data_IF_758925862250
#
_entry.id   IF_758925862250
#
_cell.length_a   1.000
_cell.length_b   1.000
_cell.length_c   1.000
_cell.angle_alpha   90.00
_cell.angle_beta   90.00
_cell.angle_gamma   90.00
#
_symmetry.space_group_name_H-M   'P 1'
#
loop_
_entity.id
_entity.type
_entity.pdbx_description
1 polymer ?
#
# COMPACT_ATOMS: atom_id res chain seq x y z
N UNK A 1 5.41 -11.26 28.63
CA UNK A 1 6.64 -10.27 27.46
C UNK A 1 6.09 -8.87 27.93
N UNK A 2 6.91 -7.74 27.90
CA UNK A 2 6.80 -6.78 28.17
C UNK A 2 6.68 -5.66 26.72
N UNK A 3 5.38 -5.13 26.01
CA UNK A 3 5.60 -5.01 24.83
C UNK A 3 6.15 -3.16 25.27
N UNK A 4 6.65 -2.91 24.38
CA UNK A 4 7.29 -1.81 23.90
C UNK A 4 6.40 -0.08 23.96
N UNK A 5 5.21 -0.64 22.94
CA UNK A 5 4.51 0.64 22.48
C UNK A 5 3.01 0.05 23.00
N UNK A 6 2.63 0.20 24.05
CA UNK A 6 1.08 0.06 25.11
C UNK A 6 0.16 0.86 24.77
N UNK A 7 -1.01 0.15 25.37
CA UNK A 7 -2.23 1.16 25.06
C UNK A 7 -2.31 2.53 25.10
N UNK A 8 -0.94 3.15 25.91
CA UNK A 8 -1.18 4.28 26.60
C UNK A 8 -0.04 5.51 25.76
N UNK A 9 0.78 4.66 25.34
CA UNK A 9 1.74 5.18 23.99
C UNK A 9 0.96 6.37 23.18
N UNK A 10 1.01 7.29 23.17
CA UNK A 10 0.67 8.38 22.17
C UNK A 10 0.78 7.86 20.97
N UNK A 11 -0.22 8.36 19.74
CA UNK A 11 -0.03 7.79 18.37
C UNK A 11 0.40 9.31 17.83
N UNK A 12 2.36 8.73 18.12
CA UNK A 12 2.92 10.13 17.07
C UNK A 12 3.62 9.58 15.42
N UNK A 13 4.07 10.53 14.65
CA UNK A 13 4.66 10.40 13.57
C UNK A 13 6.20 9.25 13.93
N UNK A 14 6.81 9.10 15.27
CA UNK A 14 7.63 8.51 15.20
C UNK A 14 7.11 6.99 15.45
N UNK A 15 6.23 6.65 16.48
CA UNK A 15 5.62 5.60 16.77
C UNK A 15 5.48 5.45 15.14
N UNK A 16 4.64 5.71 14.23
CA UNK A 16 4.06 5.37 13.09
C UNK A 16 5.47 4.56 12.21
N UNK A 17 6.09 5.60 12.39
CA UNK A 17 7.85 4.90 11.34
C UNK A 17 8.41 3.86 11.96
N UNK A 18 8.23 3.43 13.40
CA UNK A 18 9.05 2.12 13.98
C UNK A 18 7.53 0.90 13.58
N UNK A 19 6.50 1.24 13.54
CA UNK A 19 5.66 0.34 13.29
C UNK A 19 5.76 -0.11 11.47
N UNK A 20 6.03 0.91 10.54
CA UNK A 20 6.68 0.68 9.48
C UNK A 20 7.29 0.12 9.03
N UNK A 21 8.23 0.34 9.65
CA UNK A 21 9.64 -0.41 9.11
C UNK A 21 9.87 -1.49 10.22
N UNK A 22 9.30 -1.96 10.96
CA UNK A 22 9.45 -3.00 12.19
C UNK A 22 8.79 -4.39 10.88
N UNK A 23 9.23 -5.76 11.07
CA UNK A 23 8.86 -6.60 10.27
C UNK A 23 7.21 -7.19 10.94
N UNK A 24 6.56 -7.18 10.48
CA UNK A 24 4.87 -7.52 10.22
C UNK A 24 4.92 -8.63 11.92
N UNK A 25 5.32 -9.67 11.63
CA UNK A 25 5.76 -10.99 12.30
C UNK A 25 5.80 -10.82 13.96
N UNK A 26 7.05 -9.53 14.11
CA UNK A 26 7.80 -8.83 15.25
C UNK A 26 6.47 -8.11 15.97
N UNK A 27 5.64 -7.67 15.35
CA UNK A 27 4.66 -6.41 16.24
C UNK A 27 4.07 -6.91 17.23
N UNK A 28 3.42 -8.19 16.97
CA UNK A 28 2.78 -8.89 18.34
C UNK A 28 3.51 -8.96 19.73
N UNK A 29 4.66 -9.12 19.35
CA UNK A 29 5.82 -8.73 20.61
C UNK A 29 6.02 -7.29 20.70
N UNK A 30 5.71 -6.45 20.24
CA UNK A 30 6.23 -5.32 20.21
C UNK A 30 5.45 -3.96 20.87
N UNK A 31 4.41 -4.42 19.74
CA UNK A 31 2.94 -3.81 19.99
C UNK A 31 1.80 -4.47 20.61
N UNK A 32 1.37 -3.72 21.73
CA UNK A 32 -0.14 -4.26 22.91
C UNK A 32 -0.70 -4.05 21.59
N UNK A 33 -2.19 -4.97 21.67
CA UNK A 33 -3.43 -5.37 20.61
C UNK A 33 -4.08 -4.02 20.51
N UNK A 34 -4.04 -3.29 22.08
CA UNK A 34 -5.08 -2.54 22.07
C UNK A 34 -4.46 -0.91 21.95
N UNK A 35 -3.42 -1.14 21.46
CA UNK A 35 -2.40 0.08 20.50
C UNK A 35 -3.77 0.10 19.17
N UNK A 36 -3.65 -0.69 18.27
CA UNK A 36 -3.76 -1.28 17.17
C UNK A 36 -5.42 -0.60 17.15
N UNK A 37 -6.03 -0.58 18.20
CA UNK A 37 -7.54 -0.04 18.24
C UNK A 37 -7.60 1.40 18.17
N UNK A 38 -6.82 1.79 18.57
CA UNK A 38 -7.22 3.65 18.56
C UNK A 38 -6.23 4.06 17.27
N UNK A 39 -5.99 3.24 16.29
CA UNK A 39 -5.39 4.32 15.73
C UNK A 39 -6.79 4.02 13.71
N UNK A 40 -6.73 5.35 13.19
CA UNK A 40 -7.89 5.38 12.83
C UNK A 40 -7.11 5.31 11.27
N UNK A 41 -8.44 4.84 10.13
CA UNK A 41 -8.02 5.36 8.96
C UNK A 41 -6.57 5.57 8.47
N UNK A 42 -6.64 7.04 8.71
CA UNK A 42 -5.19 8.09 8.53
C UNK A 42 -4.02 7.71 9.25
N UNK A 43 -4.25 6.74 10.58
CA UNK A 43 -3.08 6.77 10.83
C UNK A 43 -2.66 5.31 10.11
N UNK A 44 -3.06 4.43 9.86
CA UNK A 44 -2.90 3.55 8.65
C UNK A 44 -2.30 3.87 7.60
N UNK A 45 -3.13 4.94 7.11
CA UNK A 45 -2.87 5.71 5.52
C UNK A 45 -1.55 6.07 5.70
N UNK A 46 -1.33 6.56 6.51
CA UNK A 46 0.43 7.18 7.15
C UNK A 46 1.51 6.35 7.27
N UNK A 47 0.76 5.35 7.97
CA UNK A 47 1.65 3.87 7.64
C UNK A 47 2.67 3.31 5.93
N UNK A 48 0.94 3.70 5.31
CA UNK A 48 1.37 3.29 3.91
C UNK A 48 2.23 3.90 2.99
N UNK A 49 2.06 5.53 3.24
CA UNK A 49 2.91 6.43 3.24
C UNK A 49 4.56 6.70 3.25
N UNK A 50 4.41 5.92 4.57
CA UNK A 50 5.62 6.22 5.49
C UNK A 50 6.65 4.89 4.60
N UNK A 51 5.61 3.49 4.34
CA UNK A 51 6.42 2.48 3.48
C UNK A 51 6.68 2.93 1.65
N UNK A 52 5.91 3.95 1.17
CA UNK A 52 5.85 4.61 -0.07
C UNK A 52 7.41 5.89 0.05
N UNK A 53 7.27 6.26 1.00
CA UNK A 53 8.70 6.71 1.21
C UNK A 53 10.24 5.99 1.16
N UNK A 54 9.63 4.66 2.08
CA UNK A 54 11.20 3.86 2.12
C UNK A 54 11.09 3.65 0.62
N UNK A 55 10.75 2.94 -0.21
CA UNK A 55 10.52 2.26 -1.59
C UNK A 55 11.17 3.65 -2.54
N UNK A 56 11.05 5.06 -2.38
CA UNK A 56 11.52 5.77 -3.04
C UNK A 56 13.03 6.61 -2.28
N UNK A 57 13.30 6.40 -1.22
CA UNK A 57 14.92 6.24 -0.72
C UNK A 57 15.79 5.48 -1.08
N UNK A 58 14.93 4.20 -0.83
CA UNK A 58 15.83 2.26 -1.85
C UNK A 58 15.87 3.02 -3.09
N UNK A 59 15.30 3.75 -4.33
CA UNK A 59 15.20 3.61 -5.32
C UNK A 59 14.33 3.35 -6.34
N UNK A 60 13.07 3.15 -5.73
CA UNK A 60 11.93 1.88 -6.23
C UNK A 60 11.15 2.80 -6.66
N UNK A 61 9.64 2.18 -7.10
CA UNK A 61 8.58 2.67 -7.03
C UNK A 61 7.61 3.41 -6.44
N UNK A 62 6.81 4.39 -6.20
CA UNK A 62 5.67 4.85 -4.74
C UNK A 62 4.54 4.23 -5.23
N UNK A 63 4.43 2.99 -4.65
CA UNK A 63 3.37 2.50 -3.65
C UNK A 63 3.95 1.47 -2.75
N UNK A 64 2.92 2.23 -1.66
CA UNK A 64 2.62 1.39 -0.22
C UNK A 64 1.73 1.06 0.36
N UNK A 65 1.71 -0.39 1.08
CA UNK A 65 0.53 -1.40 1.16
C UNK A 65 0.41 -1.48 2.58
N UNK A 66 -0.91 -1.86 3.08
CA UNK A 66 -0.95 -1.99 5.01
C UNK A 66 -2.32 -2.92 4.73
N UNK A 67 -2.28 -4.15 5.72
CA UNK A 67 -3.51 -4.86 5.65
C UNK A 67 -3.35 -5.04 6.96
N UNK A 68 -4.69 -4.83 7.47
CA UNK A 68 -5.53 -5.29 8.89
C UNK A 68 -6.30 -5.83 8.66
N UNK A 69 -6.50 -6.83 10.36
CA UNK A 69 -7.78 -7.43 9.85
C UNK A 69 -8.69 -6.47 10.90
N UNK A 70 -9.89 -6.82 10.46
CA UNK A 70 -11.34 -5.66 11.01
C UNK A 70 -11.60 -5.94 12.37
N UNK A 71 -11.60 -7.09 12.87
CA UNK A 71 -11.75 -7.34 14.64
C UNK A 71 -11.11 -6.60 15.07
N UNK A 72 -9.87 -6.71 15.11
CA UNK A 72 -8.42 -6.73 15.84
C UNK A 72 -7.77 -5.49 16.09
N UNK A 73 -7.96 -4.42 14.61
CA UNK A 73 -7.18 -3.71 14.20
C UNK A 73 -6.02 -4.13 13.97
N UNK A 74 -5.64 -5.67 14.24
CA UNK A 74 -3.72 -5.21 14.10
C UNK A 74 -3.63 -5.08 12.88
N UNK A 75 -2.37 -5.06 12.54
CA UNK A 75 -1.55 -5.34 11.08
C UNK A 75 -1.23 -6.77 10.40
N UNK A 76 -1.81 -7.42 9.76
CA UNK A 76 -1.49 -8.44 9.64
C UNK A 76 -0.77 -8.92 8.22
N UNK A 77 -0.55 -7.44 7.35
CA UNK A 77 0.51 -7.61 6.52
C UNK A 77 1.06 -6.09 5.78
N UNK A 78 2.21 -5.57 5.42
CA UNK A 78 2.45 -4.68 4.95
C UNK A 78 3.78 -4.70 4.28
N UNK A 79 3.69 -3.68 3.23
CA UNK A 79 4.71 -3.82 2.49
C UNK A 79 5.26 -2.55 1.12
N UNK A 80 5.90 -2.37 0.77
CA UNK A 80 6.17 -1.22 -0.47
C UNK A 80 6.67 -1.93 -1.79
N UNK A 81 6.30 -1.16 -3.21
CA UNK A 81 7.23 -1.42 -4.13
C UNK A 81 8.02 -2.29 -4.30
N UNK A 82 8.67 -3.01 -4.46
CA UNK A 82 9.83 -4.02 -4.60
C UNK A 82 10.40 -4.01 -6.28
N UNK A 83 9.99 -3.58 -6.97
CA UNK A 83 10.18 -3.82 -8.75
C UNK A 83 12.21 -3.58 -8.50
N UNK A 84 12.41 -2.77 -8.08
CA UNK A 84 13.73 -2.34 -8.21
C UNK A 84 14.61 -3.00 -7.17
N UNK A 85 14.06 -3.34 -6.07
CA UNK A 85 14.95 -3.30 -4.67
C UNK A 85 15.05 -4.96 -4.86
N UNK A 86 13.60 -5.94 -4.99
CA UNK A 86 14.43 -7.42 -5.57
C UNK A 86 14.67 -7.77 -6.60
N UNK A 87 14.53 -6.88 -7.80
CA UNK A 87 14.43 -7.13 -9.24
C UNK A 87 13.37 -7.61 -9.70
N UNK A 88 12.21 -7.38 -8.70
CA UNK A 88 11.52 -8.59 -9.04
C UNK A 88 10.32 -8.09 -10.18
N UNK A 89 9.90 -8.37 -11.35
CA UNK A 89 9.27 -8.66 -12.49
C UNK A 89 7.56 -7.78 -12.43
N UNK A 90 7.43 -7.86 -11.40
CA UNK A 90 5.68 -7.11 -10.82
C UNK A 90 5.99 -7.37 -9.09
N UNK A 91 5.75 -6.35 -8.24
CA UNK A 91 5.63 -6.36 -6.98
C UNK A 91 4.94 -5.28 -6.55
N UNK A 92 4.27 -5.00 -6.56
CA UNK A 92 3.44 -3.37 -6.25
C UNK A 92 3.06 -3.68 -4.81
N UNK A 93 3.28 -2.55 -4.12
CA UNK A 93 3.05 -2.16 -2.47
C UNK A 93 1.62 -2.69 -2.18
N UNK A 94 0.61 -3.37 -2.61
CA UNK A 94 -0.50 -4.51 -2.45
C UNK A 94 -0.20 -5.80 -2.38
N UNK A 95 0.75 -6.22 -3.51
CA UNK A 95 1.03 -7.14 -3.75
C UNK A 95 1.81 -7.99 -2.39
N UNK A 96 2.83 -6.36 -2.09
CA UNK A 96 3.72 -6.86 -1.27
C UNK A 96 3.59 -7.13 0.12
N UNK A 97 2.55 -6.05 0.53
CA UNK A 97 1.43 -6.72 1.69
C UNK A 97 0.81 -7.90 1.82
N UNK A 98 0.39 -8.40 0.84
CA UNK A 98 -0.26 -9.20 0.93
C UNK A 98 0.56 -10.64 1.51
N UNK A 99 1.76 -10.45 0.53
CA UNK A 99 2.90 -11.97 0.43
C UNK A 99 3.44 -11.23 1.88
N UNK A 100 3.72 -10.48 2.68
CA UNK A 100 4.12 -10.16 4.05
C UNK A 100 3.19 -10.65 5.04
N UNK A 101 1.64 -10.58 4.52
CA UNK A 101 0.32 -11.71 5.28
C UNK A 101 0.47 -12.28 5.45
N UNK A 102 1.40 -13.33 4.39
CA UNK A 102 1.17 -15.00 3.81
C UNK A 102 -0.27 -15.41 3.89
N UNK A 103 -0.23 -16.88 3.65
CA UNK A 103 -1.93 -17.53 3.15
C UNK A 103 -2.81 -17.15 4.63
N UNK A 104 -4.04 -16.64 4.60
CA UNK A 104 -4.67 -16.72 5.59
C UNK A 104 -6.68 -15.96 4.38
N UNK A 105 -7.56 -16.14 5.10
CA UNK A 105 -8.80 -15.45 4.59
C UNK A 105 -8.22 -13.86 4.99
N UNK A 106 -8.76 -13.47 3.99
CA UNK A 106 -8.69 -11.45 3.83
C UNK A 106 -10.15 -11.30 3.64
N UNK A 107 -10.90 -12.18 3.87
CA UNK A 107 -12.48 -11.74 3.70
C UNK A 107 -13.34 -11.11 4.86
N UNK A 108 -12.35 -10.87 6.17
CA UNK A 108 -12.48 -9.53 6.92
C UNK A 108 -11.14 -9.02 7.38
N UNK A 109 -10.30 -8.61 6.13
CA UNK A 109 -9.63 -7.08 6.47
C UNK A 109 -9.67 -6.62 5.76
N UNK A 110 -8.94 -5.31 5.67
CA UNK A 110 -9.14 -3.76 5.25
C UNK A 110 -7.55 -3.62 4.72
N UNK A 111 -7.32 -3.23 3.38
CA UNK A 111 -6.17 -2.82 2.48
C UNK A 111 -6.23 -1.41 2.14
N UNK A 112 -5.41 -0.96 2.76
CA UNK A 112 -4.90 0.25 2.69
C UNK A 112 -3.42 0.53 1.41
N UNK A 113 -3.85 1.60 0.48
CA UNK A 113 -2.67 1.42 -0.49
C UNK A 113 -2.89 2.86 -0.74
N UNK A 114 -1.43 3.51 -0.57
CA UNK A 114 -1.10 4.85 -1.20
C UNK A 114 -1.40 5.40 -2.56
N UNK A 115 -1.77 4.45 -3.26
CA UNK A 115 -2.14 4.97 -4.78
C UNK A 115 -3.07 4.12 -5.15
N UNK A 116 -4.58 4.58 -6.12
CA UNK A 116 -4.88 3.74 -6.55
C UNK A 116 -4.80 2.11 -7.00
N UNK A 117 -5.29 1.21 -6.67
CA UNK A 117 -4.72 0.02 -7.36
C UNK A 117 -4.76 -0.01 -8.57
N UNK A 118 -3.55 -0.85 -9.69
CA UNK A 118 -3.73 -1.06 -10.96
C UNK A 118 -4.70 -2.41 -11.31
N UNK A 119 -4.83 -2.53 -12.22
CA UNK A 119 -5.68 -3.73 -12.62
C UNK A 119 -5.39 -5.31 -12.05
N UNK A 120 -4.28 -5.19 -11.87
CA UNK A 120 -3.41 -6.56 -11.00
C UNK A 120 -3.93 -6.54 -9.79
N UNK A 121 -3.69 -5.81 -8.95
CA UNK A 121 -3.57 -5.57 -7.72
C UNK A 121 -5.39 -5.68 -7.44
N UNK A 122 -6.10 -4.56 -8.48
CA UNK A 122 -7.40 -4.75 -8.10
C UNK A 122 -8.39 -6.25 -8.07
N UNK A 123 -7.79 -6.79 -9.00
CA UNK A 123 -8.05 -8.18 -9.45
C UNK A 123 -7.68 -8.94 -7.76
N UNK A 124 -6.62 -8.80 -7.70
CA UNK A 124 -6.18 -9.47 -6.92
C UNK A 124 -7.07 -9.08 -5.34
N UNK A 125 -7.16 -8.13 -4.83
CA UNK A 125 -7.98 -7.62 -3.91
C UNK A 125 -9.32 -8.20 -4.15
N UNK A 126 -10.18 -8.34 -5.10
CA UNK A 126 -11.91 -8.80 -5.24
C UNK A 126 -12.11 -10.12 -5.00
N UNK A 127 -10.20 -11.16 -6.20
CA UNK A 127 -10.31 -12.31 -5.74
C UNK A 127 -9.79 -12.74 -4.78
N UNK A 128 -8.99 -12.37 -3.18
CA UNK A 128 -9.03 -12.19 -2.19
C UNK A 128 -10.25 -11.92 -1.46
N UNK A 129 -11.65 -11.30 -1.57
CA UNK A 129 -12.17 -11.03 -1.03
C UNK A 129 -12.18 -10.09 -0.03
N UNK A 130 -11.37 -9.27 -0.15
CA UNK A 130 -11.18 -7.98 0.63
C UNK A 130 -12.57 -7.72 1.33
N UNK A 131 -12.67 -7.19 2.81
CA UNK A 131 -14.17 -6.50 3.37
C UNK A 131 -14.13 -5.23 2.77
N UNK A 132 -12.74 -4.66 2.76
CA UNK A 132 -12.71 -2.98 2.38
C UNK A 132 -11.31 -2.88 1.78
N UNK A 133 -11.44 -2.09 1.05
CA UNK A 133 -10.03 -1.00 0.37
C UNK A 133 -10.31 0.80 1.13
N UNK A 134 -9.13 0.96 0.88
CA UNK A 134 -9.03 2.64 1.46
C UNK A 134 -7.81 3.42 0.50
N UNK A 135 -7.78 4.16 -0.17
CA UNK A 135 -6.96 4.44 -1.39
C UNK A 135 -6.54 6.02 -0.59
N UNK A 136 -4.93 6.30 -0.98
CA UNK A 136 -4.40 7.57 -0.30
C UNK A 136 -4.70 8.61 -1.35
N UNK A 137 -4.46 8.04 -2.57
CA UNK A 137 -4.55 8.91 -3.89
C UNK A 137 -5.06 8.42 -5.26
N UNK A 138 -5.99 9.15 -5.45
CA UNK A 138 -6.93 8.56 -6.73
C UNK A 138 -6.49 9.19 -7.71
N UNK A 139 -5.72 10.11 -8.08
CA UNK A 139 -5.36 10.97 -8.78
C UNK A 139 -4.59 11.40 -9.85
N UNK A 140 -3.22 10.71 -8.86
CA UNK A 140 -2.28 10.26 -9.95
C UNK A 140 -2.05 8.83 -10.34
N UNK A 141 -2.97 8.08 -10.41
CA UNK A 141 -2.23 6.89 -10.97
C UNK A 141 -2.87 7.09 -12.35
N UNK A 142 -2.39 6.38 -13.55
CA UNK A 142 -2.09 6.80 -15.01
C UNK A 142 -3.38 6.10 -15.39
N UNK A 143 -4.91 6.55 -14.95
CA UNK A 143 -6.04 5.82 -15.91
C UNK A 143 -7.08 5.55 -14.96
N UNK A 144 -8.00 4.62 -15.35
CA UNK A 144 -9.49 5.32 -15.23
C UNK A 144 -9.83 3.99 -14.64
N UNK A 145 -8.80 3.90 -13.61
CA UNK A 145 -8.94 2.67 -12.45
C UNK A 145 -10.12 2.45 -11.31
N UNK A 146 -10.50 3.99 -11.34
CA UNK A 146 -11.35 4.40 -9.90
C UNK A 146 -12.79 4.12 -10.42
N UNK A 147 -13.44 4.24 -11.67
CA UNK A 147 -14.62 3.80 -12.04
C UNK A 147 -14.72 1.56 -12.16
N UNK A 148 -13.37 1.29 -12.24
CA UNK A 148 -13.37 0.11 -12.75
C UNK A 148 -13.24 -1.35 -11.20
N UNK A 149 -12.06 -0.52 -10.22
CA UNK A 149 -11.93 -1.05 -9.13
C UNK A 149 -13.48 -0.93 -8.19
N UNK A 150 -14.00 0.33 -8.63
CA UNK A 150 -15.35 0.73 -8.07
C UNK A 150 -16.02 -0.26 -8.44
N UNK A 151 -16.60 -0.28 -9.54
CA UNK A 151 -17.46 -1.21 -10.38
C UNK A 151 -17.46 -2.69 -10.29
N UNK A 152 -16.35 -3.34 -10.43
CA UNK A 152 -16.05 -4.52 -9.66
C UNK A 152 -16.01 -4.93 -8.25
N UNK A 153 -14.86 -4.44 -7.53
CA UNK A 153 -14.88 -4.76 -5.77
C UNK A 153 -16.28 -4.52 -5.50
N UNK A 154 -17.18 -3.12 -5.94
CA UNK A 154 -18.16 -3.46 -5.50
C UNK A 154 -19.58 -3.97 -5.34
N UNK A 155 -19.44 -4.62 -6.71
CA UNK A 155 -20.48 -5.59 -7.35
C UNK A 155 -20.90 -7.02 -6.07
N UNK A 156 -19.74 -7.46 -5.30
CA UNK A 156 -19.80 -8.56 -4.20
C UNK A 156 -19.39 -9.11 -3.16
N UNK A 157 -19.07 -7.56 -2.40
CA UNK A 157 -18.75 -7.11 -1.04
C UNK A 157 -17.34 -6.51 -0.46
N UNK A 158 -17.25 -5.84 -1.49
CA UNK A 158 -15.48 -4.91 -1.05
C UNK A 158 -16.72 -3.72 -0.48
N UNK A 159 -17.02 -3.66 0.96
CA UNK A 159 -17.72 -2.82 1.35
C UNK A 159 -18.15 -1.36 1.33
N UNK A 160 -16.95 -0.92 1.13
CA UNK A 160 -16.32 0.96 1.02
C UNK A 160 -14.85 0.93 0.33
N UNK A 161 -14.88 1.72 -0.62
CA UNK A 161 -13.44 2.95 -1.36
C UNK A 161 -13.33 4.19 -1.09
N UNK A 162 -12.67 4.46 -0.06
CA UNK A 162 -12.58 5.83 0.38
C UNK A 162 -11.05 6.24 0.17
N UNK A 163 -11.24 7.24 -0.80
CA UNK A 163 -10.22 8.28 -1.24
C UNK A 163 -9.51 9.28 0.32
N UNK A 164 -8.36 9.13 1.02
CA UNK A 164 -8.46 10.12 1.88
C UNK A 164 -7.21 11.37 1.48
N UNK A 165 -7.28 11.20 0.34
CA UNK A 165 -6.59 12.58 -0.32
C UNK A 165 -5.48 12.84 0.45
N UNK A 166 -3.97 12.28 0.05
CA UNK A 166 -3.18 12.50 1.07
C UNK A 166 -2.12 13.07 0.88
N UNK A 167 -1.91 14.87 0.78
CA UNK A 167 -1.50 15.88 -0.23
C UNK A 167 0.26 15.90 -0.02
N UNK A 168 0.95 15.13 1.04
CA UNK A 168 2.10 14.76 1.33
C UNK A 168 2.44 13.39 0.48
N UNK A 169 1.73 12.44 0.01
CA UNK A 169 2.13 11.20 -0.81
C UNK A 169 1.82 11.61 -2.25
N UNK A 170 0.44 12.71 -2.29
CA UNK A 170 0.44 13.03 -4.15
C UNK A 170 1.72 14.30 -4.45
N UNK A 171 2.40 14.89 -3.70
CA UNK A 171 3.54 15.52 -3.93
C UNK A 171 4.63 14.78 -3.90
N UNK A 172 5.18 13.81 -3.55
CA UNK A 172 5.98 12.56 -3.42
C UNK A 172 5.83 12.12 -4.87
N UNK A 173 4.73 11.51 -5.18
CA UNK A 173 4.32 10.55 -6.47
C UNK A 173 4.52 11.46 -7.66
N UNK A 174 4.01 12.99 -7.60
CA UNK A 174 4.44 13.92 -8.57
C UNK A 174 5.96 13.92 -9.06
N UNK A 175 6.87 14.39 -7.74
CA UNK A 175 8.26 14.39 -7.88
C UNK A 175 8.73 13.05 -8.41
N UNK A 176 8.28 12.24 -7.70
CA UNK A 176 9.03 10.88 -8.26
C UNK A 176 8.40 10.90 -9.81
N UNK A 177 7.52 11.02 -10.44
CA UNK A 177 7.22 10.67 -11.92
C UNK A 177 7.99 11.76 -12.53
N UNK A 178 8.23 13.04 -12.57
CA UNK A 178 9.09 14.07 -13.22
C UNK A 178 10.35 13.32 -13.31
N UNK A 179 11.57 12.76 -11.91
CA UNK A 179 12.42 12.35 -11.86
C UNK A 179 12.45 10.88 -12.79
N UNK A 180 11.76 10.17 -12.66
CA UNK A 180 12.06 8.93 -12.91
C UNK A 180 11.04 8.32 -13.76
N UNK A 181 10.49 8.74 -14.81
CA UNK A 181 9.58 8.84 -16.36
C UNK A 181 9.41 7.36 -16.86
N UNK A 182 10.47 6.45 -16.84
CA UNK A 182 11.12 5.29 -17.46
C UNK A 182 10.53 4.35 -16.34
N UNK A 183 10.94 4.63 -15.37
CA UNK A 183 10.63 3.43 -14.18
C UNK A 183 9.29 3.49 -13.88
N UNK A 184 8.59 5.19 -14.04
CA UNK A 184 7.29 4.81 -13.61
C UNK A 184 6.20 4.31 -15.08
N UNK A 185 6.96 4.29 -16.14
CA UNK A 185 6.40 3.41 -16.74
C UNK A 185 6.21 2.18 -17.67
N UNK A 186 7.51 1.71 -16.85
CA UNK A 186 7.87 0.13 -16.39
C UNK A 186 6.69 -0.24 -15.51
N UNK A 187 7.01 0.78 -14.24
CA UNK A 187 5.95 -0.26 -13.50
C UNK A 187 4.44 -0.39 -13.62
N UNK A 188 4.03 0.52 -14.29
CA UNK A 188 2.79 0.53 -14.76
C UNK A 188 2.67 -0.56 -16.28
N UNK A 189 3.24 -0.50 -17.08
CA UNK A 189 3.36 -0.86 -18.52
C UNK A 189 4.35 -1.89 -18.83
N UNK A 190 5.17 -2.28 -17.93
CA UNK A 190 6.51 -3.73 -18.02
C UNK A 190 7.31 -2.61 -19.02
N UNK A 191 8.91 -3.45 -19.20
CA UNK A 191 9.38 -2.81 -19.75
C UNK A 191 9.63 -2.97 -21.32
N UNK A 192 8.75 -3.38 -21.96
CA UNK A 192 8.00 -3.33 -23.07
C UNK A 192 7.83 -2.58 -23.82
N UNK A 193 6.84 -1.40 -22.61
CA UNK A 193 6.39 -0.26 -23.21
C UNK A 193 7.48 0.79 -23.12
N UNK A 194 8.83 0.61 -21.92
CA UNK A 194 9.62 1.65 -22.11
C UNK A 194 10.34 1.39 -23.36
N UNK A 195 11.10 0.15 -23.60
CA UNK A 195 11.52 0.14 -24.85
C UNK A 195 11.15 0.53 -26.13
N UNK A 196 9.71 0.39 -26.47
CA UNK A 196 8.89 1.15 -27.69
C UNK A 196 9.14 2.28 -27.24
N UNK A 197 8.66 3.23 -26.93
CA UNK A 197 9.06 4.49 -26.31
C UNK A 197 10.50 5.14 -27.00
N UNK A 198 11.46 4.64 -26.15
CA UNK A 198 12.92 4.73 -26.65
C UNK A 198 13.20 4.06 -28.22
N UNK A 199 12.60 3.61 -28.95
CA UNK A 199 12.50 3.18 -30.17
C UNK A 199 11.75 4.48 -31.17
N UNK A 200 11.02 4.95 -30.81
CA UNK A 200 10.06 6.03 -31.24
C UNK A 200 10.66 6.99 -31.05
N UNK A 201 11.74 7.89 -30.57
CA UNK A 201 12.54 8.89 -30.19
C UNK A 201 13.73 8.87 -31.21
N UNK A 202 13.57 7.97 -31.53
CA UNK A 202 15.17 7.77 -32.41
C UNK A 202 14.60 7.55 -34.22
#
# INVERSE_FOLDING_TARGET
MKHFITQDTPVTEEVLNVIAHLPTKSLPAIVEDKFFVKLRDQNIMRIAVLLTQKSYDEGGCLIGGVIIDNNTRRIVGKGHDTLVQDGDPYNHGETSAIRDAGRQDFSNTTIFTMLSPCDVCATLIYMRQFDRVVVGDVTSALGNEVPWVMNRCFARRVSKSISLKTPWGIALYAKYRAEKPELDMEDWKGLAAVCKATQSTL
#
